data_IF_422079626688
#
_entry.id   IF_422079626688
#
_cell.length_a   1.000
_cell.length_b   1.000
_cell.length_c   1.000
_cell.angle_alpha   90.00
_cell.angle_beta   90.00
_cell.angle_gamma   90.00
#
_symmetry.space_group_name_H-M   'P 1'
#
loop_
_entity.id
_entity.type
_entity.pdbx_description
1 polymer ?
#
# COMPACT_ATOMS: atom_id res chain seq x y z
N UNK A 1 -42.43 -5.94 -38.41
CA UNK A 1 -41.24 -5.99 -39.47
C UNK A 1 -40.61 -4.36 -39.22
N UNK A 2 -39.34 -5.36 -38.15
CA UNK A 2 -38.23 -4.44 -38.39
C UNK A 2 -37.52 -4.47 -39.49
N UNK A 3 -37.63 -2.80 -40.29
CA UNK A 3 -36.50 -2.61 -41.30
C UNK A 3 -35.19 -2.87 -41.24
N UNK A 4 -34.51 -3.44 -41.87
CA UNK A 4 -33.21 -3.39 -41.73
C UNK A 4 -32.26 -2.21 -42.24
N UNK A 5 -32.55 -1.34 -41.61
CA UNK A 5 -31.89 -0.17 -41.81
C UNK A 5 -29.98 -0.44 -42.48
N UNK A 6 -29.54 -0.66 -43.64
CA UNK A 6 -28.51 -0.89 -44.15
C UNK A 6 -27.88 0.39 -44.32
N UNK A 7 -26.86 1.37 -43.09
CA UNK A 7 -26.20 2.39 -42.90
C UNK A 7 -25.30 2.52 -44.71
N UNK A 8 -25.36 3.12 -44.93
CA UNK A 8 -24.16 3.15 -45.98
C UNK A 8 -23.12 3.87 -45.40
N UNK A 9 -21.89 3.77 -44.89
CA UNK A 9 -20.59 4.24 -44.08
C UNK A 9 -20.35 5.20 -45.20
N UNK A 10 -20.06 4.93 -46.52
CA UNK A 10 -19.69 5.70 -47.26
C UNK A 10 -20.40 6.85 -46.99
N UNK A 11 -21.51 7.49 -46.99
CA UNK A 11 -22.07 8.37 -46.47
C UNK A 11 -21.86 9.12 -45.15
N UNK A 12 -20.81 8.60 -44.29
CA UNK A 12 -20.59 9.29 -42.60
C UNK A 12 -19.91 10.52 -43.34
N UNK A 13 -19.52 10.62 -44.09
CA UNK A 13 -18.89 12.13 -44.35
C UNK A 13 -19.95 13.20 -44.84
N UNK A 14 -20.68 12.62 -45.42
CA UNK A 14 -22.09 14.12 -45.87
C UNK A 14 -22.68 14.14 -44.38
N UNK A 15 -23.29 13.41 -43.85
CA UNK A 15 -24.10 13.40 -42.83
C UNK A 15 -23.19 14.47 -41.60
N UNK A 16 -22.14 13.44 -41.50
CA UNK A 16 -20.86 15.15 -40.31
C UNK A 16 -21.29 16.04 -41.36
N UNK A 17 -21.54 16.61 -42.09
CA UNK A 17 -21.37 17.79 -43.01
C UNK A 17 -22.95 18.02 -42.27
N UNK A 18 -23.62 17.34 -43.14
CA UNK A 18 -24.90 18.15 -43.19
C UNK A 18 -25.08 18.38 -41.38
N UNK A 19 -24.49 17.69 -40.77
CA UNK A 19 -25.02 17.80 -38.83
C UNK A 19 -24.24 19.28 -38.36
N UNK A 20 -22.93 19.56 -39.05
CA UNK A 20 -22.52 20.90 -38.97
C UNK A 20 -23.29 21.94 -39.65
N UNK A 21 -23.48 21.85 -40.80
CA UNK A 21 -24.45 23.02 -41.24
C UNK A 21 -25.60 23.25 -40.85
N UNK A 22 -26.65 22.06 -39.61
CA UNK A 22 -27.53 22.36 -39.08
C UNK A 22 -27.24 23.13 -38.05
N UNK A 23 -26.29 22.44 -37.41
CA UNK A 23 -25.81 23.37 -36.29
C UNK A 23 -25.31 24.86 -36.58
N UNK A 24 -24.63 24.94 -37.50
CA UNK A 24 -24.30 26.57 -38.06
C UNK A 24 -25.93 27.11 -38.24
N UNK A 25 -26.81 26.75 -38.79
CA UNK A 25 -28.24 26.95 -39.30
C UNK A 25 -29.00 27.50 -37.96
N UNK A 26 -29.00 26.52 -36.91
CA UNK A 26 -29.79 26.91 -35.50
C UNK A 26 -29.32 27.73 -34.87
N UNK A 27 -27.57 27.88 -34.80
CA UNK A 27 -27.06 29.60 -34.23
C UNK A 27 -27.53 30.58 -34.68
N UNK A 28 -27.87 30.30 -36.03
CA UNK A 28 -28.17 32.09 -36.57
C UNK A 28 -29.73 31.89 -36.70
N UNK A 29 -30.57 31.19 -36.70
CA UNK A 29 -31.47 31.42 -36.12
C UNK A 29 -32.56 32.14 -34.64
N UNK A 30 -31.75 31.41 -33.83
CA UNK A 30 -31.81 31.75 -32.47
C UNK A 30 -31.29 33.59 -32.15
N UNK A 31 -30.73 33.49 -32.98
CA UNK A 31 -30.08 35.50 -33.17
C UNK A 31 -31.68 36.32 -33.73
N UNK A 32 -32.28 35.87 -34.56
CA UNK A 32 -33.29 36.17 -35.38
C UNK A 32 -34.74 36.07 -34.82
N UNK A 33 -34.64 34.84 -33.43
CA UNK A 33 -35.91 34.53 -32.84
C UNK A 33 -36.51 35.87 -31.68
N UNK A 34 -35.64 36.47 -31.85
CA UNK A 34 -35.56 37.59 -30.47
C UNK A 34 -37.31 38.77 -31.15
N UNK A 35 -36.72 38.90 -32.15
CA UNK A 35 -37.10 40.27 -33.18
C UNK A 35 -38.53 39.96 -33.84
N UNK A 36 -39.53 39.58 -33.43
CA UNK A 36 -41.10 39.81 -33.51
C UNK A 36 -41.02 39.31 -35.22
N UNK A 37 -40.83 38.89 -35.63
CA UNK A 37 -40.70 38.92 -37.08
C UNK A 37 -41.47 37.10 -37.46
N UNK A 38 -42.60 37.54 -38.74
CA UNK A 38 -43.68 36.40 -39.00
C UNK A 38 -42.68 34.97 -39.01
N UNK A 39 -43.24 33.96 -38.49
CA UNK A 39 -42.85 32.52 -38.10
C UNK A 39 -42.67 32.14 -39.66
N UNK A 40 -41.96 31.47 -40.28
CA UNK A 40 -41.56 30.97 -41.58
C UNK A 40 -41.94 29.55 -41.29
N UNK A 41 -43.18 29.21 -41.46
CA UNK A 41 -43.72 27.75 -41.19
C UNK A 41 -42.59 26.53 -42.24
N UNK A 42 -42.98 26.99 -43.31
CA UNK A 42 -42.04 26.39 -44.38
C UNK A 42 -40.75 25.88 -44.06
N UNK A 43 -39.73 26.91 -43.82
CA UNK A 43 -38.84 26.79 -43.22
C UNK A 43 -38.42 25.85 -41.81
N UNK A 44 -39.32 26.07 -40.70
CA UNK A 44 -39.25 25.50 -39.80
C UNK A 44 -39.43 23.89 -39.92
N UNK A 45 -40.48 23.54 -40.99
CA UNK A 45 -40.89 22.43 -41.16
C UNK A 45 -39.73 21.48 -41.81
N UNK A 46 -39.27 22.12 -43.20
CA UNK A 46 -37.96 21.63 -43.65
C UNK A 46 -36.51 21.22 -42.56
N UNK A 47 -36.41 22.37 -41.44
CA UNK A 47 -35.62 22.08 -40.34
C UNK A 47 -35.93 20.46 -39.27
N UNK A 48 -37.53 20.51 -39.33
CA UNK A 48 -37.62 19.58 -38.36
C UNK A 48 -37.32 17.97 -39.15
N UNK A 49 -37.79 18.45 -40.37
CA UNK A 49 -37.75 16.73 -41.13
C UNK A 49 -36.25 16.24 -41.66
N UNK A 50 -35.00 17.43 -41.79
CA UNK A 50 -33.74 17.47 -41.53
C UNK A 50 -33.05 16.61 -40.02
N UNK A 51 -33.84 17.37 -38.83
CA UNK A 51 -34.02 16.50 -37.48
C UNK A 51 -33.65 15.24 -37.64
N UNK A 52 -35.40 15.19 -38.11
CA UNK A 52 -35.34 13.41 -37.96
C UNK A 52 -34.72 12.74 -38.31
N UNK A 53 -34.27 12.90 -39.73
CA UNK A 53 -33.46 12.23 -40.50
C UNK A 53 -32.37 11.82 -40.27
N UNK A 54 -31.93 13.32 -39.52
CA UNK A 54 -30.23 12.95 -38.52
C UNK A 54 -30.48 12.02 -37.45
N UNK A 55 -31.53 12.06 -36.84
CA UNK A 55 -31.69 11.26 -35.32
C UNK A 55 -32.20 9.95 -35.72
N UNK A 56 -32.39 9.77 -37.24
CA UNK A 56 -32.74 7.96 -37.45
C UNK A 56 -31.67 8.11 -37.94
N UNK A 57 -30.89 8.23 -38.48
CA UNK A 57 -29.27 7.95 -39.26
C UNK A 57 -28.26 8.25 -37.68
N UNK A 58 -28.27 8.87 -36.81
CA UNK A 58 -27.50 8.46 -35.38
C UNK A 58 -27.99 7.36 -34.92
N UNK A 59 -29.36 7.15 -34.59
CA UNK A 59 -29.88 5.92 -34.22
C UNK A 59 -29.73 5.19 -34.63
N UNK A 60 -29.77 4.79 -36.74
CA UNK A 60 -28.92 3.53 -37.01
C UNK A 60 -27.51 3.45 -36.51
N UNK A 61 -26.59 4.63 -36.58
CA UNK A 61 -25.20 4.19 -36.57
C UNK A 61 -25.09 3.62 -34.89
N UNK A 62 -25.83 3.43 -34.00
CA UNK A 62 -25.36 3.52 -32.49
C UNK A 62 -26.07 1.92 -32.57
N UNK A 63 -27.13 1.69 -33.70
CA UNK A 63 -27.08 -0.11 -33.41
C UNK A 63 -26.11 -0.35 -34.84
N UNK A 64 -25.62 -0.16 -35.36
CA UNK A 64 -24.59 -0.62 -36.28
C UNK A 64 -23.47 -0.80 -35.18
N UNK A 65 -22.81 0.21 -34.46
CA UNK A 65 -22.10 -0.17 -33.84
C UNK A 65 -22.45 -1.19 -32.52
N UNK A 66 -23.01 -1.01 -31.62
CA UNK A 66 -23.69 -2.06 -31.37
C UNK A 66 -23.44 -3.85 -31.75
N UNK A 67 -23.96 -3.50 -33.14
CA UNK A 67 -23.78 -4.94 -33.77
C UNK A 67 -22.51 -5.23 -34.13
N UNK A 68 -21.99 -4.05 -34.58
CA UNK A 68 -20.38 -4.59 -34.96
C UNK A 68 -19.58 -4.78 -33.11
N UNK A 69 -20.07 -4.09 -32.16
CA UNK A 69 -19.49 -4.53 -31.10
C UNK A 69 -19.78 -5.89 -30.58
N UNK A 70 -21.12 -6.30 -30.57
CA UNK A 70 -21.62 -7.94 -30.29
C UNK A 70 -21.04 -8.51 -30.87
N UNK A 71 -20.37 -8.62 -32.00
CA UNK A 71 -19.76 -9.62 -33.37
C UNK A 71 -18.13 -9.36 -33.05
N UNK A 72 -17.50 -9.00 -32.37
CA UNK A 72 -15.97 -8.48 -32.12
C UNK A 72 -15.94 -9.02 -30.58
N UNK A 73 -16.94 -8.70 -29.73
CA UNK A 73 -17.13 -9.99 -28.56
C UNK A 73 -17.16 -11.31 -29.08
N UNK A 74 -18.22 -11.50 -29.58
CA UNK A 74 -18.41 -12.97 -29.93
C UNK A 74 -17.01 -13.54 -30.69
N UNK A 75 -15.97 -12.96 -31.36
CA UNK A 75 -14.85 -13.67 -31.84
C UNK A 75 -13.89 -13.57 -30.73
N UNK A 76 -13.73 -12.32 -30.37
CA UNK A 76 -13.17 -12.32 -29.53
C UNK A 76 -13.06 -13.74 -28.28
N UNK A 77 -14.06 -13.98 -27.82
CA UNK A 77 -14.94 -14.80 -26.97
C UNK A 77 -14.18 -16.38 -27.79
N UNK A 78 -14.43 -16.19 -28.99
CA UNK A 78 -13.70 -17.85 -29.85
C UNK A 78 -11.77 -17.76 -29.74
N UNK A 79 -11.72 -16.86 -30.14
CA UNK A 79 -10.45 -16.63 -30.12
C UNK A 79 -9.65 -16.32 -28.74
N UNK A 80 -9.90 -16.09 -28.20
CA UNK A 80 -9.24 -15.54 -26.80
C UNK A 80 -9.56 -16.64 -25.46
N UNK A 81 -9.22 -17.62 -25.32
CA UNK A 81 -9.55 -18.55 -24.43
C UNK A 81 -9.49 -17.96 -22.71
N UNK A 82 -8.91 -16.84 -22.89
CA UNK A 82 -8.86 -16.48 -21.70
C UNK A 82 -10.23 -15.37 -21.17
N UNK A 83 -11.11 -15.48 -22.10
CA UNK A 83 -12.78 -14.95 -21.83
C UNK A 83 -13.64 -15.96 -21.35
N UNK A 84 -13.30 -17.51 -21.63
CA UNK A 84 -13.70 -18.52 -21.20
C UNK A 84 -13.65 -18.23 -20.06
N UNK A 85 -12.51 -18.09 -19.58
CA UNK A 85 -12.46 -18.06 -17.69
C UNK A 85 -13.43 -17.20 -16.75
N UNK A 86 -13.71 -18.34 -15.86
CA UNK A 86 -14.73 -17.25 -14.73
C UNK A 86 -13.79 -16.84 -14.15
N UNK A 87 -14.98 -15.33 -13.38
CA UNK A 87 -14.44 -14.82 -12.09
C UNK A 87 -13.07 -15.25 -11.63
N UNK A 88 -13.85 -16.31 -10.79
CA UNK A 88 -13.22 -17.34 -9.65
C UNK A 88 -11.90 -17.96 -10.09
N UNK A 89 -11.70 -18.71 -11.36
CA UNK A 89 -10.75 -18.72 -12.29
C UNK A 89 -9.28 -17.77 -12.24
N UNK A 90 -10.16 -16.35 -12.45
CA UNK A 90 -8.95 -15.36 -12.66
C UNK A 90 -8.47 -14.77 -11.44
N UNK A 91 -9.32 -14.76 -10.52
CA UNK A 91 -8.97 -14.71 -8.70
C UNK A 91 -7.69 -15.28 -8.63
N UNK A 92 -8.11 -16.69 -9.04
CA UNK A 92 -6.96 -18.04 -8.46
C UNK A 92 -5.61 -17.52 -9.32
N UNK A 93 -5.53 -17.27 -10.33
CA UNK A 93 -4.53 -17.15 -11.48
C UNK A 93 -3.76 -15.56 -11.02
N UNK A 94 -4.61 -14.82 -10.99
CA UNK A 94 -4.04 -13.32 -9.99
C UNK A 94 -3.25 -13.58 -8.63
N UNK A 95 -3.88 -14.41 -7.58
CA UNK A 95 -3.09 -14.90 -6.72
C UNK A 95 -2.12 -15.37 -6.84
N UNK A 96 -1.68 -16.48 -7.82
CA UNK A 96 -0.44 -17.07 -8.25
C UNK A 96 0.03 -16.34 -8.79
N UNK A 97 -0.10 -15.54 -9.78
CA UNK A 97 0.70 -14.73 -10.52
C UNK A 97 1.00 -13.47 -9.52
N UNK A 98 0.64 -13.03 -8.68
CA UNK A 98 1.25 -12.38 -7.58
C UNK A 98 1.87 -12.64 -6.82
N UNK A 99 1.84 -14.13 -6.08
CA UNK A 99 2.89 -14.58 -5.72
C UNK A 99 4.09 -15.19 -6.00
N UNK A 100 4.86 -15.23 -7.40
CA UNK A 100 5.49 -15.22 -8.23
C UNK A 100 6.14 -14.33 -8.92
N UNK A 101 5.16 -12.96 -9.14
CA UNK A 101 5.99 -11.59 -9.77
C UNK A 101 5.28 -10.57 -8.98
N UNK A 102 5.51 -10.53 -7.71
CA UNK A 102 5.73 -9.54 -6.72
C UNK A 102 6.21 -8.07 -7.85
N UNK A 103 5.42 -6.36 -7.28
CA UNK A 103 5.36 -5.61 -8.00
C UNK A 103 7.00 -5.28 -7.04
N UNK A 104 8.34 -4.17 -7.89
CA UNK A 104 9.32 -3.89 -7.48
C UNK A 104 8.93 -2.11 -7.96
N UNK A 105 9.85 -1.97 -7.90
CA UNK A 105 10.12 -0.07 -7.95
C UNK A 105 10.68 -0.02 -9.26
N UNK A 106 11.01 -0.92 -10.37
CA UNK A 106 11.56 -0.67 -11.38
C UNK A 106 10.42 -1.80 -12.77
N UNK A 107 9.41 -2.78 -11.67
CA UNK A 107 8.23 -3.73 -12.37
C UNK A 107 7.66 -3.82 -12.19
N UNK A 108 5.87 -3.92 -12.91
CA UNK A 108 4.79 -3.90 -12.37
C UNK A 108 4.49 -4.83 -11.77
N UNK A 109 5.18 -6.16 -11.84
CA UNK A 109 4.91 -7.07 -11.62
C UNK A 109 3.12 -7.91 -11.83
N UNK A 110 2.27 -8.56 -10.85
CA UNK A 110 0.85 -8.60 -11.29
C UNK A 110 0.39 -7.49 -11.82
N UNK A 111 0.84 -6.60 -11.45
CA UNK A 111 -0.22 -5.19 -11.80
C UNK A 111 -0.04 -5.21 -13.21
N UNK A 112 0.74 -5.61 -13.96
CA UNK A 112 0.29 -5.50 -15.50
C UNK A 112 -0.48 -5.88 -15.96
N UNK A 113 -0.80 -7.14 -15.60
CA UNK A 113 -2.53 -8.02 -15.66
C UNK A 113 -3.54 -7.48 -16.38
N UNK A 114 -3.88 -5.82 -15.08
CA UNK A 114 -4.55 -5.09 -15.37
C UNK A 114 -4.79 -4.04 -16.73
N UNK A 115 -3.84 -4.14 -17.56
CA UNK A 115 -3.39 -3.77 -18.75
C UNK A 115 -3.95 -5.02 -20.02
N UNK A 116 -3.89 -6.10 -19.68
CA UNK A 116 -4.59 -6.99 -20.74
C UNK A 116 -5.55 -7.11 -20.96
N UNK A 117 -7.02 -6.80 -20.60
CA UNK A 117 -8.08 -6.65 -20.91
C UNK A 117 -9.23 -5.94 -20.54
N UNK A 118 -10.65 -5.42 -20.14
CA UNK A 118 -11.41 -4.86 -19.55
C UNK A 118 -11.73 -5.44 -18.49
N UNK A 119 -12.18 -6.56 -18.67
CA UNK A 119 -12.52 -8.02 -17.88
C UNK A 119 -11.72 -8.15 -16.66
N UNK A 120 -10.45 -8.40 -17.31
CA UNK A 120 -9.23 -8.79 -15.90
C UNK A 120 -8.93 -7.27 -15.15
N UNK A 121 -9.38 -6.63 -15.87
CA UNK A 121 -8.53 -5.34 -14.99
C UNK A 121 -9.88 -5.11 -13.69
N UNK A 122 -11.60 -5.13 -14.77
CA UNK A 122 -12.65 -5.35 -13.72
C UNK A 122 -12.64 -5.92 -12.56
N UNK A 123 -11.56 -7.28 -12.76
CA UNK A 123 -11.56 -8.09 -11.41
C UNK A 123 -10.94 -8.05 -10.47
N UNK A 124 -9.33 -7.46 -11.07
CA UNK A 124 -8.49 -7.17 -10.52
C UNK A 124 -8.91 -6.24 -9.50
N UNK A 125 -9.35 -5.38 -10.25
CA UNK A 125 -9.51 -3.71 -9.07
C UNK A 125 -10.97 -3.73 -8.15
N UNK A 126 -11.04 -5.10 -8.07
CA UNK A 126 -12.07 -5.66 -7.02
C UNK A 126 -11.25 -6.61 -6.12
N UNK A 127 -10.18 -6.65 -6.28
CA UNK A 127 -9.12 -7.43 -4.96
C UNK A 127 -8.45 -6.66 -4.20
N UNK A 128 -9.04 -5.84 -3.45
CA UNK A 128 -8.55 -4.73 -2.41
C UNK A 128 -7.73 -5.01 -1.73
N UNK A 129 -7.40 -6.47 -0.96
CA UNK A 129 -6.55 -7.32 -0.38
C UNK A 129 -5.15 -7.04 -1.03
N UNK A 130 -5.07 -7.68 -2.50
CA UNK A 130 -4.07 -7.48 -3.65
C UNK A 130 -3.34 -6.69 -3.31
N UNK A 131 -3.75 -5.27 -3.96
CA UNK A 131 -3.78 -4.26 -4.04
C UNK A 131 -3.13 -3.50 -2.56
N UNK A 132 -3.66 -3.47 -1.43
CA UNK A 132 -3.36 -3.58 -0.14
C UNK A 132 -2.16 -4.18 0.49
N UNK A 133 -2.05 -5.51 -0.02
CA UNK A 133 -0.22 -5.83 0.29
C UNK A 133 0.99 -5.17 -0.26
N UNK A 134 0.87 -5.02 -1.82
CA UNK A 134 1.52 -4.05 -2.68
C UNK A 134 2.02 -3.09 -2.57
N UNK A 135 0.48 -2.51 -2.07
CA UNK A 135 0.39 -0.73 -2.06
C UNK A 135 1.73 0.09 -2.20
N UNK A 136 2.65 -0.33 -1.44
CA UNK A 136 4.22 0.68 -1.02
C UNK A 136 5.25 0.10 -2.04
N UNK A 137 5.34 -0.79 -3.18
CA UNK A 137 6.00 -1.46 -3.83
C UNK A 137 6.75 0.36 -4.65
N UNK A 138 5.93 1.05 -4.79
CA UNK A 138 6.79 2.15 -6.08
C UNK A 138 6.99 2.98 -5.06
N UNK A 139 6.57 2.56 -3.46
CA UNK A 139 7.13 4.05 -2.75
C UNK A 139 5.84 4.68 -2.33
N UNK A 140 6.07 5.43 -0.93
CA UNK A 140 4.46 6.25 -0.45
C UNK A 140 4.39 7.40 -1.24
N UNK A 141 4.54 7.84 -2.01
CA UNK A 141 4.16 8.89 -2.88
C UNK A 141 2.87 8.58 -4.01
N UNK A 142 3.84 6.91 -4.92
CA UNK A 142 2.71 6.20 -5.32
C UNK A 142 1.67 5.98 -4.92
N UNK A 143 1.99 5.24 -3.83
CA UNK A 143 0.96 4.23 -3.39
C UNK A 143 -0.08 5.07 -2.40
N UNK A 144 0.42 6.81 -1.86
CA UNK A 144 -0.99 7.57 -1.51
C UNK A 144 -1.99 8.00 -3.13
N UNK A 145 -1.49 8.30 -4.26
CA UNK A 145 -1.95 8.94 -5.00
C UNK A 145 -2.95 7.97 -5.82
N UNK A 146 -2.64 6.92 -6.32
CA UNK A 146 -2.79 5.96 -7.50
C UNK A 146 -3.21 4.51 -6.49
N UNK A 147 -2.76 4.05 -5.46
CA UNK A 147 -2.88 2.78 -5.29
C UNK A 147 -3.97 2.43 -3.97
N UNK A 148 -3.50 3.41 -3.02
CA UNK A 148 -4.11 3.20 -1.84
C UNK A 148 -5.69 3.59 -1.76
N UNK A 149 -6.68 4.23 -2.88
CA UNK A 149 -7.89 4.27 -3.34
C UNK A 149 -8.51 3.35 -3.48
N UNK A 150 -7.69 2.04 -4.22
CA UNK A 150 -7.96 0.63 -4.71
C UNK A 150 -8.20 -0.44 -3.82
N UNK A 151 -7.48 0.09 -2.39
CA UNK A 151 -7.56 -0.94 -0.99
C UNK A 151 -8.52 -0.95 -0.68
N UNK A 152 -9.69 0.06 -0.72
CA UNK A 152 -10.82 -0.05 0.23
C UNK A 152 -10.76 -0.29 1.42
N UNK A 153 -11.44 -1.66 1.30
CA UNK A 153 -11.82 -2.57 3.32
C UNK A 153 -10.68 -3.37 2.96
N UNK A 154 -9.30 -3.52 1.90
CA UNK A 154 -8.43 -4.60 2.24
C UNK A 154 -7.60 -4.35 3.12
N UNK A 155 -7.17 -4.98 3.92
CA UNK A 155 -5.79 -5.25 4.64
C UNK A 155 -4.65 -4.63 3.94
N UNK A 156 -3.48 -3.42 4.58
CA UNK A 156 -2.95 -2.87 4.29
C UNK A 156 -1.29 -3.70 4.63
N UNK A 157 -0.39 -3.37 3.73
CA UNK A 157 0.90 -3.96 4.12
C UNK A 157 1.88 -2.69 3.52
N UNK A 158 2.37 -2.04 4.40
CA UNK A 158 3.46 -1.03 4.08
C UNK A 158 4.72 -1.32 4.14
N UNK A 159 5.27 -2.02 2.92
CA UNK A 159 6.60 -1.97 2.15
C UNK A 159 6.77 -2.13 0.87
N UNK A 160 8.23 -2.05 0.50
CA UNK A 160 8.60 -2.08 -0.77
C UNK A 160 8.91 -3.44 -1.29
N UNK A 161 9.37 -4.28 -0.34
CA UNK A 161 9.08 -5.63 -0.48
C UNK A 161 8.80 -6.44 0.25
N UNK A 162 8.01 -7.55 -0.72
CA UNK A 162 7.55 -8.89 0.20
C UNK A 162 7.82 -8.95 1.34
N UNK A 163 7.16 -9.56 2.56
CA UNK A 163 8.47 -9.87 3.67
C UNK A 163 8.68 -11.50 3.67
N UNK A 164 9.73 -12.03 3.10
CA UNK A 164 10.13 -13.08 2.88
C UNK A 164 10.14 -14.15 4.48
N UNK A 165 8.86 -14.21 5.18
CA UNK A 165 8.89 -15.14 6.04
C UNK A 165 9.79 -16.47 6.11
N UNK A 166 10.52 -16.88 6.40
CA UNK A 166 11.13 -18.42 6.45
C UNK A 166 10.11 -19.47 7.04
N UNK A 167 10.08 -20.36 6.78
CA UNK A 167 9.41 -21.26 6.83
C UNK A 167 8.94 -21.14 8.79
N UNK A 168 9.49 -20.76 9.55
CA UNK A 168 8.85 -20.34 10.96
C UNK A 168 8.38 -19.41 11.39
N UNK A 169 8.22 -18.51 10.07
CA UNK A 169 7.49 -17.18 10.06
C UNK A 169 8.68 -16.36 10.80
N UNK A 170 9.44 -16.50 10.94
CA UNK A 170 10.60 -15.15 11.30
C UNK A 170 10.94 -14.44 10.02
N UNK A 171 11.31 -13.22 10.42
CA UNK A 171 11.57 -12.13 9.62
C UNK A 171 12.93 -11.99 9.51
N UNK A 172 13.76 -12.10 8.40
CA UNK A 172 15.21 -12.04 8.58
C UNK A 172 15.40 -10.79 9.24
N UNK A 173 16.82 -10.99 9.98
CA UNK A 173 17.15 -9.95 10.56
C UNK A 173 17.31 -8.52 9.31
N UNK A 174 16.93 -7.39 9.73
CA UNK A 174 17.10 -6.46 8.82
C UNK A 174 16.43 -6.62 7.37
N UNK A 175 15.15 -6.50 7.77
CA UNK A 175 13.82 -6.62 6.74
C UNK A 175 14.35 -5.71 5.41
N UNK A 176 14.76 -6.31 4.41
CA UNK A 176 15.32 -4.94 3.15
C UNK A 176 13.62 -4.95 2.95
N UNK A 177 13.11 -3.76 2.85
CA UNK A 177 11.53 -3.37 2.47
C UNK A 177 11.26 -1.93 2.86
N UNK A 178 12.11 -1.40 3.76
CA UNK A 178 11.69 0.19 4.04
C UNK A 178 11.30 0.75 3.38
N UNK A 179 9.68 1.35 3.52
CA UNK A 179 9.25 2.31 2.13
C UNK A 179 9.60 3.87 3.33
N UNK A 180 10.86 4.77 2.27
CA UNK A 180 10.27 5.67 2.79
C UNK A 180 9.36 7.23 3.08
N UNK A 181 9.19 7.58 3.72
CA UNK A 181 7.82 8.43 3.89
C UNK A 181 8.76 9.82 4.23
N UNK A 182 8.68 10.68 3.01
CA UNK A 182 8.97 12.11 3.27
C UNK A 182 8.51 13.11 2.96
N UNK A 183 6.69 13.07 2.88
CA UNK A 183 5.81 14.29 3.39
C UNK A 183 5.41 13.87 4.25
N UNK A 184 4.37 15.18 4.75
CA UNK A 184 3.62 14.90 5.65
C UNK A 184 2.02 14.18 5.22
N UNK A 185 1.66 14.19 4.03
CA UNK A 185 0.54 13.92 3.64
C UNK A 185 0.59 12.61 3.08
N UNK A 186 1.89 11.76 3.24
CA UNK A 186 2.06 10.17 2.75
C UNK A 186 1.85 9.78 4.25
N UNK A 187 2.16 10.09 5.58
CA UNK A 187 1.82 9.83 6.43
C UNK A 187 0.00 9.55 7.20
N UNK A 188 -0.59 11.08 6.63
CA UNK A 188 -2.26 11.10 6.81
C UNK A 188 -2.74 10.07 6.39
N UNK A 189 -2.45 9.91 4.83
CA UNK A 189 -2.54 8.85 4.38
C UNK A 189 -2.95 7.60 4.98
N UNK A 190 -1.96 6.95 5.78
CA UNK A 190 -1.52 6.23 6.53
C UNK A 190 -2.32 5.68 7.59
N UNK A 191 -2.35 7.33 8.27
CA UNK A 191 -2.94 7.28 9.80
C UNK A 191 -4.51 6.94 9.36
N UNK A 192 -4.87 7.80 8.49
CA UNK A 192 -6.46 7.19 8.22
C UNK A 192 -6.73 5.83 7.71
N UNK A 193 -5.92 4.64 7.40
CA UNK A 193 -5.71 3.06 7.55
C UNK A 193 -5.53 2.61 8.86
N UNK A 194 -4.73 3.16 9.60
CA UNK A 194 -4.81 2.69 10.99
C UNK A 194 -5.64 3.09 11.75
N UNK A 195 -6.43 3.92 11.78
CA UNK A 195 -7.71 4.53 12.55
C UNK A 195 -8.78 3.46 12.31
N UNK A 196 -8.96 2.70 10.63
CA UNK A 196 -9.73 1.93 10.23
C UNK A 196 -9.21 0.28 11.15
N UNK A 197 -7.77 0.13 11.37
CA UNK A 197 -7.20 -1.04 11.81
C UNK A 197 -6.85 -1.98 10.84
N UNK A 198 -6.71 -1.81 9.42
CA UNK A 198 -6.66 -2.62 8.36
C UNK A 198 -4.77 -2.23 7.72
N UNK A 199 -3.98 -1.98 8.80
CA UNK A 199 -2.44 -2.12 9.05
C UNK A 199 -1.97 -3.49 9.20
N UNK A 200 -1.76 -4.23 8.42
CA UNK A 200 -1.17 -5.65 8.80
C UNK A 200 0.27 -5.95 9.05
N UNK A 201 1.15 -4.68 8.14
CA UNK A 201 2.82 -4.59 8.12
C UNK A 201 3.17 -3.51 8.34
N UNK A 202 4.36 -2.61 8.78
CA UNK A 202 4.35 -1.25 8.74
C UNK A 202 6.40 -1.68 8.75
N UNK A 203 6.42 -1.44 7.63
CA UNK A 203 7.83 -0.99 7.54
C UNK A 203 8.20 0.17 6.42
N UNK A 204 8.85 1.07 7.78
CA UNK A 204 9.15 2.35 6.89
C UNK A 204 10.42 2.84 7.53
N UNK A 205 10.86 4.00 6.89
CA UNK A 205 11.67 5.26 7.55
C UNK A 205 11.33 6.88 7.30
N UNK A 206 11.59 7.26 8.19
CA UNK A 206 11.56 8.53 8.15
C UNK A 206 12.18 9.38 8.61
N UNK A 207 12.30 10.66 8.94
CA UNK A 207 12.76 11.98 9.82
C UNK A 207 11.98 11.92 11.30
N UNK A 208 12.64 12.57 12.45
CA UNK A 208 11.94 13.06 13.38
C UNK A 208 10.43 13.69 13.14
N UNK A 209 9.71 14.12 12.52
CA UNK A 209 9.16 14.50 11.59
C UNK A 209 7.86 13.45 11.96
N UNK A 210 8.41 12.38 12.03
CA UNK A 210 7.33 11.34 11.63
C UNK A 210 6.67 10.51 12.67
N UNK A 211 7.89 11.46 14.27
CA UNK A 211 7.31 10.66 15.60
C UNK A 211 5.80 10.69 15.56
N UNK A 212 5.32 12.02 15.28
CA UNK A 212 3.63 12.44 16.19
C UNK A 212 2.90 11.38 15.40
N UNK A 213 3.34 11.30 13.80
CA UNK A 213 2.12 10.46 13.25
C UNK A 213 2.42 8.77 13.49
N UNK A 214 3.79 8.41 13.86
CA UNK A 214 3.79 7.38 14.87
C UNK A 214 2.88 6.99 15.93
N UNK A 215 2.98 7.84 16.76
CA UNK A 215 2.52 7.84 17.86
C UNK A 215 1.00 7.55 17.89
N UNK A 216 0.04 8.07 16.60
CA UNK A 216 -0.55 7.83 16.66
C UNK A 216 -1.55 6.53 15.81
N UNK A 217 -0.47 6.15 15.15
CA UNK A 217 -0.44 5.22 14.27
C UNK A 217 -0.22 3.77 15.02
N UNK A 218 0.46 3.69 16.12
CA UNK A 218 0.81 2.80 16.99
C UNK A 218 -0.03 3.28 18.59
N UNK A 219 0.24 4.30 19.01
CA UNK A 219 0.23 4.48 20.50
C UNK A 219 -1.71 4.65 20.53
N UNK A 220 -2.57 5.00 19.72
CA UNK A 220 -4.01 5.40 20.05
C UNK A 220 -4.69 4.62 19.66
N UNK A 221 -4.55 3.39 19.25
CA UNK A 221 -5.60 2.48 19.13
C UNK A 221 -4.93 0.96 18.98
N UNK A 222 -5.43 -0.18 19.17
CA UNK A 222 -4.95 -1.56 19.27
C UNK A 222 -5.10 -1.69 17.32
N UNK A 223 -4.10 -2.07 16.64
CA UNK A 223 -4.45 -3.18 15.33
C UNK A 223 -4.47 -4.31 15.41
N UNK A 224 -5.42 -4.54 14.98
CA UNK A 224 -5.82 -6.33 15.27
C UNK A 224 -5.03 -7.22 14.08
N UNK A 225 -4.71 -6.13 13.05
CA UNK A 225 -4.42 -7.08 12.39
C UNK A 225 -2.92 -7.53 12.04
N UNK A 226 -1.90 -6.53 12.48
CA UNK A 226 -0.36 -5.51 12.62
C UNK A 226 0.34 -7.15 13.02
N UNK A 227 0.96 -7.49 12.58
CA UNK A 227 2.42 -8.65 12.61
C UNK A 227 3.29 -8.27 12.53
N UNK A 228 3.97 -7.07 12.06
CA UNK A 228 5.49 -7.01 11.86
C UNK A 228 5.48 -5.46 12.10
N UNK A 229 5.95 -4.89 12.55
CA UNK A 229 6.37 -3.51 12.66
C UNK A 229 7.99 -3.12 12.42
N UNK A 230 8.32 -2.62 11.52
CA UNK A 230 10.06 -2.46 11.19
C UNK A 230 10.12 -0.63 10.93
N UNK A 231 10.64 -0.22 11.75
CA UNK A 231 10.70 1.44 11.74
C UNK A 231 11.71 2.16 12.20
N UNK A 232 12.73 2.84 10.89
CA UNK A 232 13.75 3.38 10.64
C UNK A 232 13.39 5.13 11.23
N UNK A 233 14.36 5.57 12.09
CA UNK A 233 14.38 7.20 12.04
C UNK A 233 15.62 7.89 11.74
N UNK A 234 15.20 8.63 10.90
CA UNK A 234 16.74 9.13 10.55
C UNK A 234 16.41 10.77 11.03
N UNK A 235 17.48 10.48 12.38
CA UNK A 235 17.76 12.17 13.47
C UNK A 235 18.76 12.64 12.85
N UNK A 236 18.26 14.42 12.52
CA UNK A 236 19.40 15.14 12.65
C UNK A 236 20.03 15.21 13.49
N UNK A 237 21.30 16.30 13.68
CA UNK A 237 22.13 16.59 14.54
C UNK A 237 21.32 17.38 15.02
N UNK A 238 21.27 17.43 16.70
CA UNK A 238 20.67 18.05 17.95
C UNK A 238 18.88 17.91 18.20
N UNK A 239 18.53 16.61 17.52
CA UNK A 239 17.35 16.51 17.79
C UNK A 239 17.19 15.61 18.83
N UNK A 240 16.16 15.24 19.99
CA UNK A 240 15.90 14.45 20.75
C UNK A 240 15.48 13.06 20.15
N UNK A 241 16.26 12.23 20.26
CA UNK A 241 16.26 11.11 20.32
C UNK A 241 15.34 10.34 21.28
N UNK A 242 15.22 10.51 23.06
CA UNK A 242 14.37 10.14 23.10
C UNK A 242 13.12 10.54 22.80
N UNK A 243 12.70 11.13 21.98
CA UNK A 243 11.15 11.40 21.88
C UNK A 243 9.88 10.27 21.61
N UNK A 244 10.98 9.37 21.09
CA UNK A 244 10.11 7.69 20.74
C UNK A 244 9.44 7.35 22.56
N UNK A 245 10.01 7.72 23.54
CA UNK A 245 9.73 7.29 25.14
C UNK A 245 8.58 8.13 25.16
N UNK A 246 8.26 8.63 24.42
CA UNK A 246 7.05 9.48 25.07
C UNK A 246 6.14 9.60 24.40
N UNK A 247 5.75 8.04 23.43
CA UNK A 247 4.92 7.40 22.54
C UNK A 247 4.25 5.82 22.71
N UNK A 248 4.02 4.91 23.71
CA UNK A 248 4.09 3.88 24.02
C UNK A 248 3.12 3.20 23.18
N UNK A 249 3.44 2.34 22.58
CA UNK A 249 2.46 1.20 21.67
C UNK A 249 1.29 0.96 22.48
N UNK A 250 0.18 0.87 21.94
CA UNK A 250 -1.38 0.25 21.78
C UNK A 250 -0.43 -1.07 22.21
N UNK A 251 -1.98 -1.80 23.24
CA UNK A 251 -1.94 -3.75 22.68
C UNK A 251 -2.06 -3.85 21.31
N UNK A 252 -0.84 -4.57 21.01
CA UNK A 252 -1.28 -5.38 19.69
C UNK A 252 -1.41 -6.82 19.34
N UNK A 253 -2.38 -7.25 19.83
CA UNK A 253 -2.63 -8.65 19.85
C UNK A 253 -2.10 -9.62 19.18
N UNK A 254 -1.58 -9.31 17.60
CA UNK A 254 -0.97 -10.24 16.73
C UNK A 254 0.14 -9.78 16.23
N UNK A 255 0.93 -8.88 16.96
CA UNK A 255 2.38 -8.03 16.74
C UNK A 255 2.95 -8.99 17.22
N UNK A 256 4.06 -9.63 16.14
CA UNK A 256 4.79 -10.61 16.83
C UNK A 256 6.23 -10.18 16.52
N UNK A 257 6.77 -9.14 15.82
CA UNK A 257 8.06 -8.95 15.14
C UNK A 257 8.52 -7.45 14.90
N UNK A 258 8.78 -6.48 16.07
CA UNK A 258 9.36 -5.65 16.10
C UNK A 258 10.88 -5.39 15.74
N UNK A 259 11.17 -4.13 15.05
CA UNK A 259 12.62 -3.78 14.46
C UNK A 259 13.06 -2.62 14.66
N UNK A 260 13.54 -1.66 15.47
CA UNK A 260 13.63 -0.08 15.29
C UNK A 260 14.99 0.01 15.39
N UNK A 261 15.09 0.74 14.41
CA UNK A 261 16.68 1.53 13.83
C UNK A 261 16.41 2.62 14.63
N UNK A 262 17.51 2.89 15.29
CA UNK A 262 17.67 4.13 15.75
C UNK A 262 16.79 4.84 16.91
N UNK A 263 15.65 4.28 17.05
CA UNK A 263 14.37 4.62 17.82
C UNK A 263 14.12 3.60 19.01
N UNK A 264 13.43 3.72 20.36
CA UNK A 264 12.78 3.55 21.04
C UNK A 264 11.18 3.79 21.02
N UNK A 265 10.32 2.62 21.08
CA UNK A 265 9.08 3.25 21.34
C UNK A 265 8.76 2.26 22.07
N UNK A 266 8.35 2.46 23.63
CA UNK A 266 8.39 1.70 24.88
C UNK A 266 6.65 0.70 24.02
N UNK A 267 6.22 -0.68 24.87
CA UNK A 267 5.52 -1.35 24.77
C UNK A 267 5.13 -2.50 25.74
N UNK A 268 4.05 -3.21 25.62
CA UNK A 268 3.67 -4.15 26.37
C UNK A 268 2.94 -4.82 25.37
N UNK A 269 3.71 -6.19 24.76
CA UNK A 269 3.23 -7.20 23.66
C UNK A 269 4.07 -8.11 24.18
N UNK A 270 2.69 -8.81 24.94
CA UNK A 270 3.09 -10.13 25.58
C UNK A 270 3.21 -11.78 24.45
N UNK A 271 2.97 -11.26 23.09
CA UNK A 271 2.78 -12.11 21.90
C UNK A 271 4.04 -12.27 21.29
N UNK A 272 4.99 -10.73 21.88
CA UNK A 272 6.43 -10.83 20.68
C UNK A 272 7.33 -11.43 20.24
N UNK A 273 7.41 -12.42 19.66
CA UNK A 273 8.80 -13.36 19.43
C UNK A 273 9.86 -12.41 18.92
N UNK A 274 9.77 -11.59 18.68
CA UNK A 274 11.29 -10.89 17.84
C UNK A 274 11.16 -9.31 18.19
N UNK A 275 12.89 -8.89 18.55
CA UNK A 275 12.53 -7.55 19.19
C UNK A 275 14.44 -7.32 18.55
N UNK A 276 14.19 -6.55 17.71
CA UNK A 276 15.71 -5.85 17.18
C UNK A 276 15.23 -4.34 17.42
N UNK A 277 16.60 -3.82 18.31
CA UNK A 277 17.00 -2.60 18.68
C UNK A 277 18.23 -2.13 18.55
N UNK A 278 18.50 -1.38 17.33
CA UNK A 278 19.70 -1.32 16.42
C UNK A 278 20.16 0.21 16.27
N UNK A 279 21.47 0.72 16.69
CA UNK A 279 21.53 2.15 16.31
C UNK A 279 22.47 1.82 15.09
N UNK A 280 22.41 3.09 14.07
CA UNK A 280 23.05 3.05 12.54
C UNK A 280 24.57 3.30 12.95
N UNK A 281 24.79 4.35 14.17
CA UNK A 281 26.11 5.04 14.84
C UNK A 281 26.80 3.70 15.70
N UNK A 282 27.87 3.59 15.32
CA UNK A 282 28.68 1.96 16.15
C UNK A 282 28.97 3.16 17.66
N UNK A 283 28.86 2.45 18.46
CA UNK A 283 29.34 3.01 19.58
C UNK A 283 28.22 4.08 20.30
N UNK A 284 27.05 4.00 19.95
CA UNK A 284 26.24 5.00 20.41
C UNK A 284 25.75 4.86 21.77
N UNK A 285 26.12 5.99 23.06
CA UNK A 285 25.55 5.41 24.11
C UNK A 285 23.86 5.65 24.25
N UNK A 286 23.24 4.74 24.83
CA UNK A 286 21.68 4.43 25.35
C UNK A 286 21.54 5.17 26.21
N UNK A 287 20.80 6.56 26.42
CA UNK A 287 20.40 6.49 27.37
C UNK A 287 19.73 6.08 28.49
N UNK A 288 20.16 6.17 30.09
CA UNK A 288 19.67 5.26 30.95
C UNK A 288 17.97 5.05 31.24
N UNK A 289 17.16 6.38 30.57
CA UNK A 289 15.94 6.44 30.38
C UNK A 289 15.12 4.67 29.31
N UNK A 290 16.10 5.04 28.41
CA UNK A 290 16.00 4.33 27.23
C UNK A 290 15.92 2.66 27.84
N UNK A 291 17.35 2.51 28.43
CA UNK A 291 17.30 1.05 28.93
C UNK A 291 16.54 0.43 29.88
N UNK A 292 16.10 1.62 30.90
CA UNK A 292 14.83 1.21 31.92
C UNK A 292 13.70 0.76 31.02
N UNK A 293 13.55 2.00 30.35
CA UNK A 293 11.96 1.62 29.27
C UNK A 293 12.29 0.46 28.43
N UNK A 294 13.64 -0.28 27.79
CA UNK A 294 13.48 -1.37 27.12
C UNK A 294 13.45 -2.53 27.99
N UNK A 295 14.09 -2.65 29.57
CA UNK A 295 14.06 -3.42 30.55
C UNK A 295 12.31 -3.89 30.84
N UNK A 296 11.82 -2.75 30.95
CA UNK A 296 10.27 -2.75 30.83
C UNK A 296 9.26 -3.24 30.19
N UNK A 297 9.96 -3.04 28.90
CA UNK A 297 9.17 -3.56 27.63
C UNK A 297 9.64 -5.37 27.45
N UNK A 298 11.13 -5.66 27.70
CA UNK A 298 10.99 -7.03 27.56
C UNK A 298 10.42 -8.34 28.83
N UNK A 299 10.45 -7.63 30.29
CA UNK A 299 9.81 -8.38 31.23
C UNK A 299 8.22 -8.46 30.87
N UNK A 300 8.10 -7.50 30.23
CA UNK A 300 6.65 -7.76 29.08
C UNK A 300 5.91 -8.47 28.17
N UNK A 301 7.05 -9.42 27.86
CA UNK A 301 7.59 -10.42 26.64
C UNK A 301 7.53 -11.14 27.08
N UNK A 302 7.06 -11.95 27.48
CA UNK A 302 7.51 -13.63 27.97
C UNK A 302 7.55 -14.56 26.69
N UNK A 303 7.13 -14.08 25.68
CA UNK A 303 6.96 -14.94 24.33
C UNK A 303 8.11 -14.74 23.70
N UNK A 304 8.86 -13.58 24.16
CA UNK A 304 10.42 -13.42 22.88
C UNK A 304 11.39 -14.76 22.94
N UNK A 305 11.69 -14.80 21.68
CA UNK A 305 12.36 -15.81 21.54
C UNK A 305 13.87 -15.65 20.87
N UNK A 306 13.77 -14.02 20.11
CA UNK A 306 14.78 -13.71 19.71
C UNK A 306 14.88 -12.49 20.01
N UNK A 307 16.30 -12.08 20.48
CA UNK A 307 16.52 -10.53 20.61
C UNK A 307 17.97 -9.92 20.25
N UNK A 308 18.16 -8.71 19.74
CA UNK A 308 19.06 -8.56 19.19
C UNK A 308 19.25 -6.64 19.37
N UNK A 309 19.74 -6.66 19.95
CA UNK A 309 20.35 -5.02 20.39
C UNK A 309 21.79 -4.74 19.82
N UNK A 310 22.16 -3.80 18.90
CA UNK A 310 23.21 -3.97 18.21
C UNK A 310 23.71 -2.41 18.03
N UNK A 311 24.63 -1.88 17.98
CA UNK A 311 25.59 -1.00 17.81
C UNK A 311 25.18 0.02 19.13
N UNK A 312 24.49 -0.12 20.30
CA UNK A 312 24.32 0.44 21.57
C UNK A 312 25.48 0.07 22.49
N UNK A 313 26.15 1.44 23.23
CA UNK A 313 26.75 1.15 24.48
C UNK A 313 25.50 1.46 25.75
N UNK A 314 25.51 -0.01 26.23
CA UNK A 314 24.59 -0.20 27.44
C UNK A 314 25.12 0.79 28.94
N UNK A 315 24.33 1.61 29.25
CA UNK A 315 25.28 2.27 30.47
C UNK A 315 25.12 1.56 31.96
N UNK A 316 26.21 1.49 32.66
CA UNK A 316 26.40 0.86 33.49
C UNK A 316 25.37 1.42 35.07
N UNK A 317 24.02 0.12 35.59
CA UNK A 317 23.10 0.24 35.99
C UNK A 317 23.76 0.61 37.76
N UNK A 318 23.03 1.47 38.31
CA UNK A 318 23.30 1.90 39.88
C UNK A 318 23.36 0.38 40.23
N UNK A 319 21.50 -0.24 39.86
CA UNK A 319 21.27 -1.58 40.84
C UNK A 319 20.83 -2.41 39.56
N UNK A 320 21.43 -3.50 39.45
CA UNK A 320 21.13 -4.78 38.77
C UNK A 320 19.31 -5.11 38.70
N UNK A 321 18.99 -4.95 37.70
CA UNK A 321 17.46 -5.45 37.52
C UNK A 321 17.65 -6.67 36.65
N UNK A 322 17.49 -7.68 37.58
CA UNK A 322 17.02 -9.54 36.44
C UNK A 322 16.05 -9.56 36.15
N UNK A 323 16.19 -10.03 34.96
CA UNK A 323 14.65 -10.02 33.97
C UNK A 323 14.68 -11.36 33.65
N UNK A 324 13.56 -12.21 33.87
CA UNK A 324 13.91 -13.88 33.51
C UNK A 324 13.07 -13.67 31.66
N UNK A 325 13.73 -13.80 30.98
CA UNK A 325 13.21 -14.12 29.63
C UNK A 325 12.91 -15.44 29.14
N UNK A 326 11.75 -16.28 30.00
CA UNK A 326 12.11 -18.08 29.89
C UNK A 326 12.38 -18.37 28.44
N UNK A 327 11.62 -17.84 27.29
CA UNK A 327 12.05 -18.66 26.21
C UNK A 327 13.16 -17.97 25.52
N UNK A 328 14.02 -16.88 25.85
CA UNK A 328 15.16 -16.40 24.48
C UNK A 328 15.62 -17.85 24.30
N UNK A 329 15.62 -18.12 23.13
CA UNK A 329 16.81 -19.18 22.56
C UNK A 329 17.68 -17.82 21.26
N UNK A 330 17.65 -17.18 21.13
CA UNK A 330 18.66 -16.27 20.29
C UNK A 330 18.77 -15.13 21.10
N UNK A 331 19.83 -14.61 21.17
CA UNK A 331 20.64 -13.25 21.60
C UNK A 331 21.43 -12.93 20.77
N UNK A 332 21.26 -11.63 19.67
CA UNK A 332 23.17 -10.90 19.32
C UNK A 332 22.96 -9.43 19.82
N UNK A 333 24.28 -9.26 20.62
CA UNK A 333 24.48 -8.04 20.89
C UNK A 333 25.75 -7.99 20.72
N UNK A 334 26.49 -6.63 20.70
CA UNK A 334 27.59 -5.68 20.74
C UNK A 334 28.11 -5.69 22.06
N UNK A 335 27.24 -5.45 23.21
CA UNK A 335 27.87 -5.00 24.41
C UNK A 335 26.99 -6.35 25.55
N UNK A 336 28.10 -6.58 26.10
CA UNK A 336 27.87 -7.97 27.51
C UNK A 336 27.01 -7.02 28.36
N UNK A 337 27.20 -6.21 28.75
CA UNK A 337 26.50 -5.49 29.62
C UNK A 337 24.88 -5.91 29.89
N UNK A 338 24.72 -6.28 28.52
CA UNK A 338 23.13 -6.70 28.85
C UNK A 338 22.73 -7.91 29.68
N UNK A 339 23.79 -8.60 29.61
CA UNK A 339 23.43 -9.54 30.08
C UNK A 339 23.54 -9.81 31.99
N UNK A 340 24.28 -8.45 32.37
CA UNK A 340 24.19 -8.30 33.80
C UNK A 340 22.20 -8.27 33.87
N UNK A 341 21.36 -7.85 33.34
CA UNK A 341 20.30 -8.01 33.50
C UNK A 341 19.14 -8.71 32.79
N UNK A 342 19.73 -10.13 32.81
CA UNK A 342 18.78 -11.12 32.31
C UNK A 342 19.26 -12.31 32.72
N UNK A 343 18.15 -13.10 33.35
CA UNK A 343 17.90 -14.24 33.39
C UNK A 343 17.46 -15.44 31.86
N UNK A 344 18.60 -16.06 31.83
CA UNK A 344 18.21 -16.37 30.45
C UNK A 344 18.26 -17.97 30.16
N UNK A 345 17.53 -18.81 30.56
CA UNK A 345 17.64 -20.03 31.21
C UNK A 345 17.31 -21.24 29.54
N UNK A 346 16.93 -20.93 29.32
CA UNK A 346 16.58 -21.57 27.06
C UNK A 346 17.42 -20.88 26.50
N UNK A 347 18.11 -19.84 26.85
CA UNK A 347 19.24 -19.60 25.62
C UNK A 347 20.14 -20.78 25.22
N UNK A 348 19.92 -20.77 23.65
CA UNK A 348 20.73 -21.74 22.61
C UNK A 348 22.10 -20.97 21.89
N UNK A 349 21.76 -19.90 21.63
CA UNK A 349 22.68 -19.02 20.77
C UNK A 349 22.83 -17.58 21.29
N UNK A 350 24.28 -17.57 21.61
CA UNK A 350 24.87 -15.75 21.92
C UNK A 350 25.34 -15.78 20.90
N UNK A 351 25.52 -14.74 19.94
CA UNK A 351 26.19 -14.00 19.18
C UNK A 351 26.72 -12.46 19.52
N UNK A 352 28.37 -12.85 19.91
CA UNK A 352 28.51 -11.12 19.82
C UNK A 352 29.26 -10.93 18.90
N UNK A 353 29.05 -9.80 18.59
CA UNK A 353 29.58 -9.28 17.27
C UNK A 353 30.70 -8.55 17.26
N UNK A 354 32.13 -9.29 17.87
CA UNK A 354 33.28 -8.39 17.96
C UNK A 354 33.17 -6.71 17.15
N UNK A 355 33.78 -5.86 18.09
CA UNK A 355 33.74 -4.83 17.18
C UNK A 355 34.61 -4.37 16.39
N UNK A 356 35.57 -5.45 16.02
CA UNK A 356 36.49 -5.17 14.85
C UNK A 356 36.02 -5.75 13.37
N UNK A 357 34.71 -6.17 13.10
CA UNK A 357 34.11 -7.19 12.05
C UNK A 357 33.58 -5.70 11.14
N UNK A 358 34.35 -5.24 9.87
CA UNK A 358 33.19 -4.53 9.21
C UNK A 358 32.28 -5.08 8.63
N UNK A 359 30.96 -4.88 9.11
CA UNK A 359 29.83 -6.01 8.30
C UNK A 359 29.43 -4.72 6.99
N UNK A 360 29.30 -5.91 5.74
CA UNK A 360 28.60 -4.96 5.20
C UNK A 360 27.83 -4.03 4.85
N UNK A 361 27.79 -2.66 4.38
CA UNK A 361 27.04 -1.56 4.69
C UNK A 361 26.08 -2.59 3.32
N UNK A 362 24.39 -2.12 3.70
CA UNK A 362 23.54 -2.62 2.91
C UNK A 362 22.77 -1.74 3.05
#
# INVERSE_FOLDING_TARGET
>A
MLTRFSIDASATKTVWRSLIDLDATCETQEVTFTSGGSVNVIEDHALALRLNGTIDWLLGAINLLRVQRSRNDQARVRLAPVLCLSESELVIIFELVAESEAPQAKALGWMRLSHVCGVWRNVLLGMSDLWGRDAYAFGAGVATTDILPRVESGLLSVTTLRPLFDSDGKLPAFCRGLVPFRRKAEFEALELKARQGLISDLNLSGGAFALPYLGRILGNRSQPHLRAVNIRVLWRPKEDETSGLQMPMAPHPNLRHVALVNIFIPFTLPRLVSLHVVSKVKGKHMPQVYLDALLDSLEASPTLKDLCILHLVLPSPPVARNITLPNLDTLCSDDDGILQHLHLPALRRALTIGSGSTAPET
#
